data_IF_239428830073
#
_entry.id   IF_239428830073
#
_cell.length_a   1.000
_cell.length_b   1.000
_cell.length_c   1.000
_cell.angle_alpha   90.00
_cell.angle_beta   90.00
_cell.angle_gamma   90.00
#
_symmetry.space_group_name_H-M   'P 1'
#
loop_
_entity.id
_entity.type
_entity.pdbx_description
1 polymer ?
#
# COMPACT_ATOMS: atom_id res chain seq x y z
N UNK A 1 -4.09 -4.21 8.97
CA UNK A 1 -5.67 -4.30 9.88
C UNK A 1 -6.29 -5.27 8.90
N UNK A 2 -8.19 -5.30 8.23
CA UNK A 2 -8.50 -5.33 7.47
C UNK A 2 -8.79 -4.57 6.08
N UNK A 3 -9.38 -4.83 4.93
CA UNK A 3 -9.93 -3.82 4.36
C UNK A 3 -11.38 -2.77 4.69
N UNK A 4 -12.15 -3.75 5.31
CA UNK A 4 -13.33 -3.33 5.88
C UNK A 4 -13.09 -2.28 7.13
N UNK A 5 -11.97 -2.45 8.29
CA UNK A 5 -11.48 -1.59 9.35
C UNK A 5 -11.04 -0.83 8.66
N UNK A 6 -9.96 -0.53 7.69
CA UNK A 6 -9.11 0.34 7.04
C UNK A 6 -10.41 1.49 6.18
N UNK A 7 -11.25 1.23 5.68
CA UNK A 7 -12.29 1.42 5.13
C UNK A 7 -13.41 2.50 6.17
N UNK A 8 -13.40 1.81 7.65
CA UNK A 8 -14.12 2.51 9.02
C UNK A 8 -13.42 3.70 9.09
N UNK A 9 -12.04 3.34 9.07
CA UNK A 9 -11.47 4.31 9.81
C UNK A 9 -11.01 5.48 8.76
N UNK A 10 -11.06 5.67 7.73
CA UNK A 10 -10.76 6.34 6.61
C UNK A 10 -12.04 6.88 6.63
N UNK A 11 -13.48 6.59 6.79
CA UNK A 11 -14.78 6.98 6.72
C UNK A 11 -14.92 8.01 8.03
N UNK A 12 -14.09 7.39 9.07
CA UNK A 12 -14.17 8.66 10.34
C UNK A 12 -12.91 9.69 10.14
N UNK A 13 -11.98 9.66 9.58
CA UNK A 13 -11.56 10.70 9.58
C UNK A 13 -11.02 11.49 8.34
N UNK A 14 -11.62 10.90 7.08
CA UNK A 14 -11.92 12.22 5.87
C UNK A 14 -13.28 11.79 5.30
N UNK A 15 -14.30 11.39 6.13
CA UNK A 15 -15.41 11.25 5.50
C UNK A 15 -16.14 9.86 4.25
N UNK A 16 -15.36 9.50 4.01
CA UNK A 16 -15.22 8.54 3.00
C UNK A 16 -14.18 7.41 3.68
N UNK A 17 -14.71 5.91 2.87
CA UNK A 17 -13.96 4.85 2.63
C UNK A 17 -12.60 5.07 1.95
N UNK A 18 -12.72 5.32 0.96
CA UNK A 18 -11.71 4.80 0.16
C UNK A 18 -11.24 3.35 -0.47
N UNK A 19 -12.30 2.79 -0.64
CA UNK A 19 -12.62 1.31 -0.72
C UNK A 19 -11.36 1.04 -2.34
N UNK A 20 -11.24 1.88 -2.89
CA UNK A 20 -10.25 1.37 -4.16
C UNK A 20 -8.77 2.00 -3.71
N UNK A 21 -8.59 2.67 -2.91
CA UNK A 21 -7.07 2.78 -2.32
C UNK A 21 -6.76 1.25 -1.77
N UNK A 22 -7.57 0.81 -1.03
CA UNK A 22 -7.12 -0.04 0.14
C UNK A 22 -7.02 -1.69 -0.68
N UNK A 23 -8.30 -1.66 -1.57
CA UNK A 23 -7.85 -2.87 -2.85
C UNK A 23 -6.89 -2.56 -3.61
N UNK A 24 -6.43 -1.74 -3.94
CA UNK A 24 -4.68 -1.50 -4.51
C UNK A 24 -3.39 -1.70 -4.04
N UNK A 25 -3.66 -1.05 -2.23
CA UNK A 25 -2.38 -1.24 -1.82
C UNK A 25 -2.40 -2.94 -1.21
N UNK A 26 -3.62 -3.81 -1.26
CA UNK A 26 -3.49 -5.02 -0.69
C UNK A 26 -4.41 -6.33 -1.59
N UNK A 27 -4.08 -5.25 -2.94
CA UNK A 27 -4.29 -6.33 -4.13
C UNK A 27 -3.73 -7.17 -4.38
N UNK A 28 -2.35 -7.41 -3.69
CA UNK A 28 -1.38 -8.76 -3.60
C UNK A 28 -1.43 -9.56 -2.70
N UNK A 29 -2.89 -9.46 -1.70
CA UNK A 29 -2.86 -9.88 -0.13
C UNK A 29 -2.73 -11.19 -0.02
N UNK A 30 -3.87 -12.03 -1.40
CA UNK A 30 -4.04 -13.45 -1.59
C UNK A 30 -2.88 -13.95 -2.26
N UNK A 31 -1.69 -13.25 -2.86
CA UNK A 31 -0.90 -13.83 -3.52
C UNK A 31 0.20 -14.22 -2.72
N UNK A 32 0.77 -13.04 -1.84
CA UNK A 32 1.24 -13.02 -0.86
C UNK A 32 0.77 -12.88 0.92
N UNK A 33 0.51 -13.88 1.40
CA UNK A 33 -0.58 -13.81 2.50
C UNK A 33 0.71 -13.74 3.67
N UNK A 34 1.63 -13.81 3.75
CA UNK A 34 2.13 -13.34 5.34
C UNK A 34 2.86 -11.83 5.27
N UNK A 35 2.20 -10.95 4.79
CA UNK A 35 2.77 -9.92 4.57
C UNK A 35 3.57 -9.22 3.48
N UNK A 36 4.07 -10.14 2.60
CA UNK A 36 5.29 -9.56 1.88
C UNK A 36 4.62 -8.86 0.61
N UNK A 37 3.63 -8.69 0.13
CA UNK A 37 2.91 -7.78 -0.43
C UNK A 37 2.90 -6.48 -0.37
N UNK A 38 3.48 -6.22 1.19
CA UNK A 38 3.49 -4.74 1.28
C UNK A 38 4.79 -3.46 0.59
N UNK A 39 5.35 -4.49 0.30
CA UNK A 39 6.92 -4.61 -0.53
C UNK A 39 6.37 -4.02 -1.60
N UNK A 40 5.22 -3.97 -2.44
CA UNK A 40 4.64 -3.73 -3.89
C UNK A 40 4.42 -1.99 -3.15
N UNK A 41 3.57 -1.56 -2.38
CA UNK A 41 2.97 -0.56 -2.34
C UNK A 41 2.51 0.02 -0.77
N UNK A 42 3.37 -0.37 0.07
CA UNK A 42 3.15 0.39 1.29
C UNK A 42 4.24 1.28 1.76
N UNK A 43 4.94 2.35 1.05
CA UNK A 43 5.45 2.69 1.07
C UNK A 43 5.26 4.30 0.64
N UNK A 44 6.26 5.30 0.41
CA UNK A 44 5.89 6.47 0.09
C UNK A 44 6.17 6.75 -1.39
N UNK A 45 6.70 6.16 -2.04
CA UNK A 45 6.41 5.53 -3.24
C UNK A 45 5.24 5.25 -4.46
N UNK A 46 4.64 4.27 -3.09
CA UNK A 46 3.48 3.46 -3.61
C UNK A 46 2.24 4.62 -3.04
N UNK A 47 2.45 5.94 -2.23
CA UNK A 47 1.36 6.88 -2.29
C UNK A 47 1.78 7.71 -3.18
N UNK A 48 2.84 7.83 -3.75
CA UNK A 48 2.97 8.96 -4.71
C UNK A 48 1.99 8.59 -6.20
N UNK A 49 2.60 6.97 -6.54
CA UNK A 49 1.58 6.69 -7.33
C UNK A 49 0.06 7.15 -7.34
N UNK A 50 -0.30 6.18 -6.02
CA UNK A 50 -1.59 6.39 -6.00
C UNK A 50 -2.10 7.85 -5.74
N UNK A 51 -1.40 8.76 -5.38
CA UNK A 51 -1.88 10.13 -5.33
C UNK A 51 -2.18 10.19 -6.81
N UNK A 52 -1.09 10.02 -7.73
CA UNK A 52 -1.29 10.02 -9.25
C UNK A 52 -2.32 9.64 -10.04
N UNK A 53 -2.79 8.40 -9.46
CA UNK A 53 -3.96 7.70 -9.89
C UNK A 53 -4.83 8.28 -9.27
N UNK A 54 -5.41 8.88 -8.24
CA UNK A 54 -6.50 8.82 -7.58
C UNK A 54 -6.60 10.33 -7.01
N UNK A 55 -5.60 10.71 -6.75
CA UNK A 55 -5.88 12.54 -6.24
C UNK A 55 -5.39 12.14 -4.92
N UNK A 56 -4.99 13.58 -4.35
CA UNK A 56 -4.46 13.70 -2.86
C UNK A 56 -5.11 13.32 -2.03
N UNK A 57 -6.29 13.15 -2.11
CA UNK A 57 -7.01 12.96 -0.80
C UNK A 57 -6.78 11.28 -0.73
N UNK A 58 -7.34 10.18 -1.87
CA UNK A 58 -6.76 9.22 -2.28
C UNK A 58 -5.01 9.23 -1.36
N UNK A 59 -4.39 9.89 -1.37
CA UNK A 59 -2.81 9.67 -0.47
C UNK A 59 -3.04 9.71 0.41
N UNK A 60 -3.69 10.91 1.27
CA UNK A 60 -4.35 10.54 2.63
C UNK A 60 -4.63 9.51 3.10
N UNK A 61 -5.66 8.66 2.28
CA UNK A 61 -5.98 7.25 2.91
C UNK A 61 -5.14 6.39 2.78
N UNK A 62 -4.15 6.20 1.82
CA UNK A 62 -2.97 5.60 1.65
C UNK A 62 -1.76 5.19 3.00
N UNK A 63 -1.77 6.89 2.82
CA UNK A 63 -0.98 6.72 4.41
C UNK A 63 -1.49 6.15 5.61
N UNK A 64 -2.63 7.10 5.83
CA UNK A 64 -3.31 6.03 7.10
C UNK A 64 -3.04 4.99 6.93
N UNK A 65 -3.36 4.34 5.86
CA UNK A 65 -3.44 2.66 5.95
C UNK A 65 -2.06 2.27 6.49
N UNK A 66 -1.32 2.95 5.57
CA UNK A 66 0.27 2.10 5.64
C UNK A 66 0.76 2.69 7.35
N UNK A 67 0.07 4.07 7.83
CA UNK A 67 0.46 3.88 9.03
C UNK A 67 -0.36 3.10 10.22
N UNK A 68 -1.68 2.39 9.90
CA UNK A 68 -2.40 1.60 10.50
C UNK A 68 -1.80 0.14 10.21
N UNK A 69 -1.08 -0.08 9.41
CA UNK A 69 -0.36 -1.73 9.23
C UNK A 69 0.91 -1.95 9.80
N UNK A 70 1.66 -0.29 10.08
CA UNK A 70 3.00 -0.63 10.63
C UNK A 70 3.57 0.75 11.08
N UNK A 71 2.86 1.36 11.81
CA UNK A 71 3.35 2.42 12.64
C UNK A 71 3.85 3.69 11.94
N UNK A 72 4.77 3.43 10.72
CA UNK A 72 5.39 4.03 10.27
C UNK A 72 5.00 3.82 8.50
N UNK A 73 5.31 5.24 7.90
CA UNK A 73 5.61 5.07 5.76
C UNK A 73 7.31 4.50 5.57
N UNK A 74 7.48 3.74 5.15
CA UNK A 74 8.56 3.12 4.74
C UNK A 74 9.03 4.25 2.83
N UNK A 75 9.97 4.91 2.64
CA UNK A 75 10.39 5.16 1.70
C UNK A 75 9.99 4.82 0.67
N UNK A 76 10.62 3.17 0.42
CA UNK A 76 10.12 2.61 -1.25
C UNK A 76 10.07 1.26 -0.71
N UNK A 77 10.53 0.35 -1.39
CA UNK A 77 10.07 -1.54 -1.52
C UNK A 77 11.46 -1.88 -1.12
N UNK A 78 12.48 -0.81 -0.99
CA UNK A 78 13.73 -1.67 -0.56
C UNK A 78 13.56 -1.83 1.29
N UNK A 79 12.61 -1.31 2.19
CA UNK A 79 12.70 -1.82 3.44
C UNK A 79 12.12 -3.01 3.86
N UNK A 80 12.07 -4.47 2.80
CA UNK A 80 11.23 -5.16 3.55
C UNK A 80 12.13 -6.33 2.34
N UNK A 81 12.92 -7.05 3.19
CA UNK A 81 13.21 -7.62 3.03
C UNK A 81 12.26 -9.02 2.22
N UNK A 82 12.37 -9.81 1.14
CA UNK A 82 12.14 -11.03 0.45
C UNK A 82 13.15 -11.95 -0.16
N UNK A 83 12.95 -12.92 0.07
CA UNK A 83 13.73 -14.42 -1.10
C UNK A 83 12.43 -14.79 -2.38
N UNK A 84 11.30 -14.45 -2.54
CA UNK A 84 10.15 -14.67 -2.75
C UNK A 84 10.52 -14.56 -4.70
N UNK A 85 11.00 -15.41 -5.56
CA UNK A 85 11.47 -14.64 -6.86
C UNK A 85 10.30 -13.91 -7.48
N UNK A 86 9.04 -14.47 -7.36
CA UNK A 86 7.76 -13.82 -7.94
C UNK A 86 7.54 -13.12 -7.82
N UNK A 87 7.57 -12.40 -6.35
CA UNK A 87 7.27 -11.42 -6.00
C UNK A 87 8.40 -10.29 -6.12
N UNK A 88 10.02 -11.01 -6.27
CA UNK A 88 10.59 -9.82 -6.54
C UNK A 88 10.70 -9.51 -8.14
N UNK A 89 10.10 -10.32 -8.66
CA UNK A 89 10.15 -10.04 -10.31
C UNK A 89 8.98 -8.72 -10.56
N UNK A 90 7.95 -9.01 -10.04
CA UNK A 90 6.91 -8.11 -9.75
C UNK A 90 7.39 -6.87 -9.18
N UNK A 91 7.60 -6.85 -8.01
CA UNK A 91 8.29 -5.34 -7.77
C UNK A 91 9.35 -4.77 -8.85
N UNK A 92 10.33 -5.62 -9.39
CA UNK A 92 11.16 -5.05 -10.40
C UNK A 92 10.31 -4.47 -11.60
N UNK A 93 9.23 -4.76 -12.11
CA UNK A 93 8.53 -5.10 -12.90
C UNK A 93 7.68 -3.36 -12.38
N UNK A 94 7.26 -3.21 -11.26
CA UNK A 94 6.31 -1.89 -10.80
C UNK A 94 7.56 -1.17 -10.27
N UNK A 95 8.79 -1.30 -10.05
CA UNK A 95 9.95 -0.11 -9.63
C UNK A 95 11.23 -0.91 -10.16
N UNK A 96 11.39 -0.51 -11.61
CA UNK A 96 12.54 -0.41 -12.09
C UNK A 96 13.23 0.49 -11.53
N UNK A 97 14.50 0.42 -11.23
CA UNK A 97 15.39 0.77 -10.26
C UNK A 97 15.25 2.42 -10.99
N UNK A 98 15.48 3.65 -10.59
CA UNK A 98 15.60 4.87 -11.18
C UNK A 98 16.48 5.64 -11.39
#
# INVERSE_FOLDING_TARGET
>A
MNRKRHGESCKAAFGRDFAEVHDFLDGYAEQFPRGEHRKLYHHRRGIALIARMFGDDAAKAAERHILEDLGFVPEDHTHFASENPELLARVAAVWPEA
#
